data_IF_476952476432
#
_entry.id   IF_476952476432
#
_cell.length_a   1.000
_cell.length_b   1.000
_cell.length_c   1.000
_cell.angle_alpha   90.00
_cell.angle_beta   90.00
_cell.angle_gamma   90.00
#
_symmetry.space_group_name_H-M   'P 1'
#
loop_
_entity.id
_entity.type
_entity.pdbx_description
1 polymer ?
#
# COMPACT_ATOMS: atom_id res chain seq x y z
N UNK A 1 -13.09 19.62 5.42
CA UNK A 1 -12.00 19.58 3.90
C UNK A 1 -13.95 20.00 3.08
N UNK A 2 -12.91 20.16 1.35
CA UNK A 2 -14.28 20.58 0.46
C UNK A 2 -15.28 19.78 0.98
N UNK A 3 -15.07 18.47 0.70
CA UNK A 3 -15.76 17.07 0.75
C UNK A 3 -16.75 16.93 2.24
N UNK A 4 -15.94 18.05 3.14
CA UNK A 4 -16.58 17.53 4.88
C UNK A 4 -16.52 16.73 5.83
N UNK A 5 -15.26 15.77 5.43
CA UNK A 5 -14.66 14.92 6.00
C UNK A 5 -13.65 15.42 6.62
N UNK A 6 -13.26 14.62 7.87
CA UNK A 6 -12.05 14.98 8.60
C UNK A 6 -10.95 13.88 9.01
N UNK A 7 -10.05 14.14 8.62
CA UNK A 7 -9.09 12.98 8.82
C UNK A 7 -8.99 12.80 10.50
N UNK A 8 -9.27 11.59 10.66
CA UNK A 8 -8.60 11.06 12.31
C UNK A 8 -7.61 9.87 12.60
N UNK A 9 -7.32 9.59 11.53
CA UNK A 9 -6.12 8.95 11.23
C UNK A 9 -5.49 8.69 10.32
N UNK A 10 -3.67 8.39 10.35
CA UNK A 10 -2.71 8.52 9.27
C UNK A 10 -2.09 7.11 9.49
N UNK A 11 -1.62 6.12 8.61
CA UNK A 11 -1.12 5.19 9.26
C UNK A 11 0.12 4.43 7.83
N UNK A 12 1.10 4.56 8.29
CA UNK A 12 2.05 4.16 7.19
C UNK A 12 2.01 2.85 7.14
N UNK A 13 1.81 1.97 6.13
CA UNK A 13 2.00 0.63 5.38
C UNK A 13 3.66 0.45 4.74
N UNK A 14 4.73 1.80 4.61
CA UNK A 14 5.30 1.51 3.55
C UNK A 14 6.49 0.30 4.36
N UNK A 15 6.80 0.00 5.15
CA UNK A 15 7.32 -1.63 5.14
C UNK A 15 6.63 -2.48 4.73
N UNK A 16 5.73 -2.66 5.43
CA UNK A 16 4.98 -3.54 4.70
C UNK A 16 4.76 -3.93 3.44
N UNK A 17 4.65 -2.88 2.77
CA UNK A 17 4.13 -2.87 0.88
C UNK A 17 6.02 -2.93 0.14
N UNK A 18 7.16 -2.68 1.47
CA UNK A 18 8.31 -3.18 0.64
C UNK A 18 8.35 -4.73 0.89
N UNK A 19 7.97 -5.22 1.79
CA UNK A 19 8.09 -6.86 1.95
C UNK A 19 6.75 -7.53 1.01
N UNK A 20 6.16 -7.09 0.80
CA UNK A 20 5.00 -7.36 -0.25
C UNK A 20 5.54 -7.61 -1.55
N UNK A 21 6.19 -6.25 -2.04
CA UNK A 21 6.70 -6.24 -3.56
C UNK A 21 8.15 -7.36 -3.72
N UNK A 22 9.05 -7.22 -2.59
CA UNK A 22 9.91 -8.26 -2.30
C UNK A 22 9.66 -9.67 -2.48
N UNK A 23 8.53 -10.26 -1.74
CA UNK A 23 7.67 -11.59 -1.86
C UNK A 23 6.89 -11.51 -3.48
N UNK A 24 6.33 -10.70 -4.06
CA UNK A 24 6.11 -10.79 -5.41
C UNK A 24 7.14 -10.66 -6.64
N UNK A 25 8.06 -9.84 -6.58
CA UNK A 25 9.61 -9.43 -7.38
C UNK A 25 9.88 -11.51 -7.27
N UNK A 26 9.92 -11.87 -6.00
CA UNK A 26 11.09 -13.20 -5.67
C UNK A 26 10.12 -14.29 -6.13
N UNK A 27 9.04 -14.15 -6.19
CA UNK A 27 7.83 -15.26 -6.62
C UNK A 27 7.99 -15.27 -8.13
N UNK A 28 7.72 -14.35 -8.83
CA UNK A 28 8.07 -13.70 -10.22
C UNK A 28 8.94 -14.25 -10.88
N UNK A 29 10.56 -14.11 -10.19
CA UNK A 29 11.37 -14.33 -10.67
C UNK A 29 11.70 -16.43 -10.85
N UNK A 30 11.28 -16.47 -9.51
CA UNK A 30 11.08 -17.75 -9.72
C UNK A 30 10.55 -18.97 -10.91
N UNK A 31 9.39 -18.11 -11.66
CA UNK A 31 8.40 -18.76 -12.59
C UNK A 31 8.50 -18.14 -13.80
N UNK A 32 9.56 -17.56 -14.18
CA UNK A 32 9.80 -16.78 -15.43
C UNK A 32 9.08 -17.75 -16.84
N UNK A 33 9.69 -18.99 -16.79
CA UNK A 33 9.32 -19.87 -17.81
C UNK A 33 7.39 -19.66 -17.94
N UNK A 34 6.80 -20.24 -16.79
CA UNK A 34 5.53 -19.78 -16.87
C UNK A 34 5.01 -18.35 -17.08
N UNK A 35 5.73 -17.61 -16.67
CA UNK A 35 4.97 -16.17 -17.17
C UNK A 35 5.20 -16.16 -18.59
N UNK A 36 6.36 -16.20 -19.00
CA UNK A 36 6.59 -15.85 -20.67
C UNK A 36 5.57 -16.84 -21.73
N UNK A 37 4.82 -17.54 -20.67
CA UNK A 37 3.84 -17.77 -21.56
C UNK A 37 2.14 -17.75 -21.68
N UNK A 38 2.28 -16.57 -20.31
CA UNK A 38 0.91 -16.01 -20.41
C UNK A 38 0.95 -14.53 -20.73
N UNK A 39 1.97 -13.83 -21.26
CA UNK A 39 2.57 -12.36 -21.23
C UNK A 39 3.89 -12.22 -22.70
N UNK A 40 3.86 -11.24 -23.20
CA UNK A 40 4.75 -11.05 -24.10
C UNK A 40 6.34 -10.82 -23.16
N UNK A 41 7.16 -10.88 -23.82
CA UNK A 41 7.93 -10.52 -23.20
C UNK A 41 8.57 -9.50 -22.75
N UNK A 42 7.98 -8.39 -23.54
CA UNK A 42 8.04 -7.29 -23.89
C UNK A 42 7.49 -6.61 -22.27
N UNK A 43 6.50 -7.24 -21.99
CA UNK A 43 5.34 -7.21 -21.19
C UNK A 43 6.09 -7.66 -19.61
N UNK A 44 6.72 -8.76 -19.58
CA UNK A 44 7.61 -9.49 -18.91
C UNK A 44 8.71 -8.49 -18.22
N UNK A 45 9.11 -7.75 -19.03
CA UNK A 45 10.57 -7.77 -18.62
C UNK A 45 10.02 -5.87 -17.71
N UNK A 46 8.79 -5.19 -18.12
CA UNK A 46 8.08 -4.23 -17.49
C UNK A 46 7.88 -4.62 -16.04
N UNK A 47 7.26 -5.49 -15.92
CA UNK A 47 6.56 -6.07 -14.79
C UNK A 47 7.87 -6.57 -14.06
N UNK A 48 8.87 -7.37 -14.46
CA UNK A 48 9.88 -7.46 -13.47
C UNK A 48 11.06 -6.14 -12.99
N UNK A 49 11.45 -5.38 -13.95
CA UNK A 49 11.68 -3.80 -13.28
C UNK A 49 10.64 -3.23 -12.36
N UNK A 50 9.44 -3.19 -12.41
CA UNK A 50 8.57 -2.28 -12.01
C UNK A 50 8.42 -3.21 -10.50
N UNK A 51 8.91 -4.50 -10.40
CA UNK A 51 8.59 -5.43 -9.48
C UNK A 51 9.47 -4.64 -8.45
N UNK A 52 10.50 -4.93 -8.89
CA UNK A 52 11.94 -4.84 -8.38
C UNK A 52 12.19 -3.13 -7.77
N UNK A 53 11.90 -2.16 -8.47
CA UNK A 53 12.69 -0.82 -8.57
C UNK A 53 11.37 -0.47 -7.61
N UNK A 54 9.51 -0.48 -7.54
CA UNK A 54 9.27 -0.39 -6.26
C UNK A 54 9.40 -1.28 -4.98
N UNK A 55 10.03 -2.41 -4.92
CA UNK A 55 10.53 -2.86 -3.97
C UNK A 55 11.23 -1.96 -3.25
N UNK A 56 12.59 -1.57 -3.80
CA UNK A 56 13.40 -0.76 -3.29
C UNK A 56 13.22 0.63 -3.04
N UNK A 57 12.30 1.35 -3.43
CA UNK A 57 11.79 2.75 -3.33
C UNK A 57 11.23 2.69 -2.12
N UNK A 58 10.48 1.55 -1.94
CA UNK A 58 8.94 1.49 -0.82
C UNK A 58 10.18 1.08 0.66
N UNK A 59 11.44 0.08 0.24
CA UNK A 59 12.34 -0.20 0.85
C UNK A 59 13.52 1.44 1.54
N UNK A 60 13.61 1.97 0.52
CA UNK A 60 14.25 3.37 0.57
C UNK A 60 13.74 4.72 1.25
N UNK A 61 12.10 4.50 1.10
CA UNK A 61 11.37 5.71 1.70
C UNK A 61 11.29 6.48 0.59
N UNK A 62 11.32 6.53 -0.49
CA UNK A 62 11.50 7.28 -1.68
C UNK A 62 9.29 7.38 -2.00
N UNK A 63 8.86 6.54 -1.82
CA UNK A 63 7.24 6.35 -1.96
C UNK A 63 7.26 5.35 -0.80
N UNK A 64 5.82 5.88 -0.22
CA UNK A 64 5.06 5.48 0.91
C UNK A 64 3.36 5.12 0.36
N UNK A 65 2.82 4.36 1.02
CA UNK A 65 1.78 3.98 1.33
C UNK A 65 0.95 4.42 2.40
N UNK A 66 -0.44 4.62 2.35
CA UNK A 66 -1.08 5.21 3.24
C UNK A 66 -1.88 4.86 3.41
N UNK A 67 -2.72 4.12 4.97
CA UNK A 67 -4.25 3.98 5.00
C UNK A 67 -4.58 5.06 5.75
N UNK A 68 -5.80 6.05 5.30
CA UNK A 68 -6.37 7.35 5.79
C UNK A 68 -7.71 7.45 6.29
N UNK A 69 -7.86 7.19 7.44
CA UNK A 69 -9.11 6.84 8.09
C UNK A 69 -9.79 8.31 7.93
N UNK A 70 -11.48 8.59 7.50
CA UNK A 70 -11.40 10.41 7.75
C UNK A 70 -13.13 9.63 8.01
N UNK A 71 -13.99 10.72 8.73
CA UNK A 71 -15.03 10.67 8.83
C UNK A 71 -15.74 11.99 8.82
N UNK A 72 -17.01 11.83 8.38
CA UNK A 72 -17.84 13.36 8.36
C UNK A 72 -18.37 13.37 9.77
N UNK A 73 -18.13 14.50 10.85
CA UNK A 73 -18.44 14.64 12.19
C UNK A 73 -20.24 14.90 12.07
N UNK A 74 -20.48 14.70 13.34
CA UNK A 74 -22.32 15.04 13.56
C UNK A 74 -22.19 16.74 13.52
N UNK A 75 -23.31 16.84 13.43
CA UNK A 75 -23.46 18.47 13.56
C UNK A 75 -23.28 18.86 14.95
N UNK A 76 -23.12 18.05 16.20
CA UNK A 76 -22.43 18.84 17.29
C UNK A 76 -20.72 18.63 17.26
N UNK A 77 -19.94 17.96 16.50
CA UNK A 77 -18.81 18.39 16.04
C UNK A 77 -18.04 17.15 16.79
N UNK A 78 -18.74 15.75 16.83
CA UNK A 78 -18.43 14.61 17.36
C UNK A 78 -18.10 13.83 16.04
N UNK A 79 -16.97 12.60 16.38
CA UNK A 79 -16.73 11.67 15.14
C UNK A 79 -17.60 10.63 15.39
N UNK A 80 -17.60 10.27 16.54
CA UNK A 80 -18.39 8.60 16.71
C UNK A 80 -17.36 7.95 17.15
N UNK A 81 -15.85 7.89 17.24
CA UNK A 81 -14.80 7.09 17.41
C UNK A 81 -14.34 7.27 18.58
N UNK A 82 -14.03 5.72 19.14
CA UNK A 82 -13.31 5.76 20.46
C UNK A 82 -12.08 7.08 20.66
N UNK A 83 -12.08 7.25 21.53
CA UNK A 83 -11.00 8.26 22.26
C UNK A 83 -9.38 7.50 21.74
N UNK A 84 -9.04 6.58 21.99
CA UNK A 84 -7.74 5.63 21.38
C UNK A 84 -8.38 4.73 20.30
N UNK A 85 -6.68 4.03 19.81
CA UNK A 85 -6.85 3.23 18.73
C UNK A 85 -7.28 1.50 19.66
N UNK A 86 -7.39 1.14 20.76
CA UNK A 86 -7.55 -0.28 21.33
C UNK A 86 -8.29 -1.10 20.38
N UNK A 87 -9.39 -0.23 19.57
CA UNK A 87 -10.46 -0.95 18.68
C UNK A 87 -9.80 -1.40 17.64
N UNK A 88 -8.69 -1.18 17.69
CA UNK A 88 -8.05 -1.82 15.80
C UNK A 88 -6.80 -2.47 16.37
N UNK A 89 -6.49 -2.17 17.82
CA UNK A 89 -4.68 -2.66 17.78
C UNK A 89 -4.79 -3.22 19.11
N UNK A 90 -6.12 -3.61 19.90
CA UNK A 90 -5.99 -3.98 21.31
C UNK A 90 -6.68 -5.08 21.62
#
# INVERSE_FOLDING_TARGET
SEAGLEIVDVESLRPHYARTLEHWSARLESRLGEAARIVPEHTLRIWRLYLAGCAYGFAKGWINLHQILAVKPFADGKTGLPLTREDIYG
#
